data_IF_569890055225
#
_entry.id   IF_569890055225
#
_cell.length_a   1.000
_cell.length_b   1.000
_cell.length_c   1.000
_cell.angle_alpha   90.00
_cell.angle_beta   90.00
_cell.angle_gamma   90.00
#
_symmetry.space_group_name_H-M   'P 1'
#
loop_
_entity.id
_entity.type
_entity.pdbx_description
1 polymer ?
#
# COMPACT_ATOMS: atom_id res chain seq x y z
N UNK A 1 27.72 -1.21 7.73
CA UNK A 1 27.30 -0.54 6.05
C UNK A 1 25.83 0.50 6.48
N UNK A 2 26.13 1.84 6.43
CA UNK A 2 25.04 2.82 6.59
C UNK A 2 23.87 2.09 5.22
N UNK A 3 22.86 1.01 5.97
CA UNK A 3 21.60 0.85 4.77
C UNK A 3 21.07 2.90 4.62
N UNK A 4 21.72 2.78 3.45
CA UNK A 4 21.11 3.75 2.61
C UNK A 4 19.90 3.78 2.32
N UNK A 5 18.84 4.33 2.61
CA UNK A 5 17.77 4.16 2.04
C UNK A 5 17.64 5.09 0.76
N UNK A 6 16.81 4.62 -0.50
CA UNK A 6 17.10 5.13 -1.96
C UNK A 6 15.73 6.12 -1.79
N UNK A 7 15.47 7.31 -2.48
CA UNK A 7 14.91 8.41 -2.69
C UNK A 7 14.24 8.38 -3.98
N UNK A 8 12.84 7.79 -4.17
CA UNK A 8 11.99 7.97 -5.36
C UNK A 8 11.30 9.67 -5.27
N UNK A 9 11.67 10.26 -6.64
CA UNK A 9 10.29 11.07 -6.78
C UNK A 9 9.85 11.01 -8.19
N UNK A 10 8.37 11.25 -8.14
CA UNK A 10 7.92 10.88 -9.25
C UNK A 10 6.38 11.53 -9.47
N UNK A 11 6.67 12.12 -10.13
CA UNK A 11 4.61 13.15 -10.39
C UNK A 11 4.18 13.66 -9.47
N UNK A 12 4.77 13.81 -8.59
CA UNK A 12 4.35 14.87 -7.12
C UNK A 12 4.18 14.30 -6.08
N UNK A 13 4.70 12.83 -6.23
CA UNK A 13 5.12 12.03 -4.66
C UNK A 13 6.30 11.75 -4.40
N UNK A 14 7.07 11.89 -3.37
CA UNK A 14 8.51 11.42 -2.73
C UNK A 14 8.60 11.04 -1.94
N UNK A 15 9.29 9.52 -1.79
CA UNK A 15 9.39 8.82 -0.14
C UNK A 15 10.79 7.85 -0.58
N UNK A 16 10.79 7.12 0.47
CA UNK A 16 11.93 6.44 0.30
C UNK A 16 11.77 5.12 0.75
N UNK A 17 12.95 4.24 0.01
CA UNK A 17 12.55 2.64 -0.19
C UNK A 17 13.91 1.97 0.83
N UNK A 18 13.81 0.73 1.24
CA UNK A 18 14.91 0.40 1.35
C UNK A 18 15.74 -0.24 0.31
N UNK A 19 17.08 -0.16 0.30
CA UNK A 19 18.51 -0.53 -0.72
C UNK A 19 18.32 -1.66 -1.62
N UNK A 20 17.64 -2.49 -0.78
CA UNK A 20 17.42 -3.86 -1.41
C UNK A 20 15.99 -4.13 -2.81
N UNK A 21 15.09 -3.08 -2.43
CA UNK A 21 13.96 -2.71 -3.50
C UNK A 21 13.88 -2.05 -4.42
N UNK A 22 13.20 -2.62 -5.70
CA UNK A 22 13.34 -1.96 -6.93
C UNK A 22 12.32 -1.02 -7.67
N UNK A 23 12.43 -0.92 -8.47
CA UNK A 23 11.11 -0.19 -9.27
C UNK A 23 10.78 -1.22 -10.13
N UNK A 24 9.52 -1.73 -9.76
CA UNK A 24 9.00 -2.66 -10.90
C UNK A 24 8.29 -2.51 -12.29
N UNK A 25 7.21 -1.82 -11.67
CA UNK A 25 6.51 -0.93 -12.94
C UNK A 25 6.32 0.71 -12.23
N UNK A 26 6.38 1.45 -13.30
CA UNK A 26 5.94 2.82 -13.38
C UNK A 26 4.78 3.49 -14.51
N UNK A 27 3.79 4.07 -13.83
CA UNK A 27 3.10 4.96 -15.04
C UNK A 27 2.93 6.13 -13.68
N UNK A 28 2.01 6.86 -14.83
CA UNK A 28 1.91 8.39 -14.52
C UNK A 28 1.68 8.79 -13.22
N UNK A 29 0.27 7.81 -11.98
CA UNK A 29 -0.05 7.94 -10.93
C UNK A 29 0.12 6.20 -9.92
N UNK A 30 1.10 6.29 -10.63
CA UNK A 30 1.43 4.17 -10.09
C UNK A 30 2.66 4.00 -10.51
N UNK A 31 2.98 3.23 -8.78
CA UNK A 31 4.63 2.56 -8.82
C UNK A 31 4.62 1.54 -7.77
N UNK A 32 4.76 0.31 -8.81
CA UNK A 32 5.03 -1.17 -8.48
C UNK A 32 6.68 -0.78 -7.66
N UNK A 33 6.53 -1.17 -6.72
CA UNK A 33 7.91 -1.69 -5.67
C UNK A 33 8.39 -2.74 -5.13
N UNK A 34 9.46 -3.96 -6.41
CA UNK A 34 9.61 -4.61 -6.06
C UNK A 34 11.00 -5.29 -5.01
N UNK A 35 10.98 -6.18 -4.21
CA UNK A 35 11.95 -6.64 -3.99
C UNK A 35 12.43 -8.22 -4.38
N UNK A 36 13.86 -9.27 -3.90
CA UNK A 36 14.18 -10.18 -4.27
C UNK A 36 12.97 -11.14 -4.48
N UNK A 37 11.85 -11.00 -3.94
CA UNK A 37 10.85 -12.16 -3.73
C UNK A 37 9.75 -11.67 -4.71
N UNK A 38 9.11 -10.57 -5.21
CA UNK A 38 8.35 -9.82 -5.86
C UNK A 38 7.91 -8.86 -5.23
N UNK A 39 6.62 -8.37 -5.60
CA UNK A 39 6.18 -7.32 -5.42
C UNK A 39 6.15 -7.05 -3.85
N UNK A 40 6.67 -5.82 -3.12
CA UNK A 40 6.43 -5.46 -2.08
C UNK A 40 5.70 -3.97 -1.72
N UNK A 41 5.56 -3.26 -2.58
CA UNK A 41 4.79 -2.07 -2.35
C UNK A 41 4.38 -1.66 -3.72
N UNK A 42 2.62 -1.17 -3.76
CA UNK A 42 2.23 -0.79 -4.69
C UNK A 42 2.00 0.94 -3.84
N UNK A 43 2.08 1.58 -5.00
CA UNK A 43 1.37 2.95 -4.26
C UNK A 43 0.55 3.47 -5.49
N UNK A 44 -0.52 4.38 -5.27
CA UNK A 44 -1.36 4.92 -6.52
C UNK A 44 -1.73 6.05 -6.03
N UNK A 45 -1.72 7.24 -6.83
CA UNK A 45 -2.36 8.46 -6.37
C UNK A 45 -3.30 9.18 -7.16
N UNK A 46 -4.08 10.04 -6.67
CA UNK A 46 -4.86 10.76 -7.66
C UNK A 46 -5.75 12.23 -7.20
N UNK A 47 -5.38 13.01 -8.25
CA UNK A 47 -6.29 14.41 -7.42
C UNK A 47 -7.95 13.89 -7.24
N UNK A 48 -8.35 14.31 -5.72
CA UNK A 48 -9.70 14.23 -5.64
C UNK A 48 -10.65 14.85 -6.40
N UNK A 49 -11.89 14.90 -6.93
CA UNK A 49 -12.54 16.11 -7.06
C UNK A 49 -13.82 15.85 -6.42
N UNK A 50 -14.33 16.96 -5.91
CA UNK A 50 -15.20 16.75 -4.71
C UNK A 50 -14.61 16.44 -3.25
N UNK A 51 -15.82 15.92 -2.46
CA UNK A 51 -15.56 14.93 -1.45
C UNK A 51 -14.85 14.05 -0.64
N UNK A 52 -14.06 13.50 -0.30
CA UNK A 52 -13.38 12.24 0.01
C UNK A 52 -14.11 11.53 0.89
N UNK A 53 -13.80 10.62 0.75
CA UNK A 53 -14.80 9.15 1.71
C UNK A 53 -13.46 7.91 1.92
N UNK A 54 -13.24 8.06 2.80
CA UNK A 54 -11.94 6.63 3.08
C UNK A 54 -12.81 5.23 3.00
N UNK A 55 -13.75 4.94 3.23
CA UNK A 55 -14.95 4.34 3.41
C UNK A 55 -15.43 3.68 1.96
N UNK A 56 -15.92 4.92 1.04
CA UNK A 56 -16.01 4.28 -0.46
C UNK A 56 -15.01 4.04 -1.03
N UNK A 57 -13.51 4.44 -0.98
CA UNK A 57 -11.89 4.30 -1.60
C UNK A 57 -12.02 2.45 -1.25
N UNK A 58 -12.46 2.47 0.03
CA UNK A 58 -12.42 0.86 0.03
C UNK A 58 -13.20 -0.34 -0.10
N UNK A 59 -14.13 -0.25 -0.26
CA UNK A 59 -15.25 -0.61 -0.82
C UNK A 59 -15.21 -0.26 -2.41
N UNK A 60 -14.39 0.39 -3.08
CA UNK A 60 -13.91 0.44 -4.64
C UNK A 60 -12.75 0.08 -4.71
N UNK A 61 -11.67 -0.35 -3.91
CA UNK A 61 -11.08 -1.58 -3.46
C UNK A 61 -11.14 -2.82 -3.46
N UNK A 62 -11.95 -3.30 -2.60
CA UNK A 62 -12.63 -4.42 -2.88
C UNK A 62 -13.61 -4.55 -4.06
N UNK A 63 -13.93 -3.84 -4.66
CA UNK A 63 -14.90 -4.60 -5.56
C UNK A 63 -14.18 -4.94 -7.09
N UNK A 64 -12.69 -4.24 -6.75
CA UNK A 64 -12.00 -4.45 -8.07
C UNK A 64 -11.06 -5.84 -7.56
N UNK A 65 -10.72 -5.96 -6.58
CA UNK A 65 -10.94 -7.47 -6.04
C UNK A 65 -10.86 -8.76 -6.76
N UNK A 66 -10.60 -9.71 -6.80
CA UNK A 66 -11.25 -11.19 -6.87
C UNK A 66 -11.60 -11.70 -5.57
N UNK A 67 -12.82 -12.18 -5.69
CA UNK A 67 -13.80 -12.29 -4.49
C UNK A 67 -13.07 -12.77 -3.80
N UNK A 68 -12.22 -13.96 -3.36
CA UNK A 68 -11.34 -14.10 -2.04
C UNK A 68 -10.97 -12.42 -1.60
N UNK A 69 -9.85 -11.84 -2.34
CA UNK A 69 -9.49 -10.59 -1.69
C UNK A 69 -10.63 -10.04 -1.23
N UNK A 70 -11.56 -9.66 -2.17
CA UNK A 70 -12.49 -8.79 -1.38
C UNK A 70 -12.76 -9.32 -0.53
N UNK A 71 -13.37 -10.26 0.09
CA UNK A 71 -13.60 -10.96 1.06
C UNK A 71 -12.45 -10.82 2.70
N UNK A 72 -11.53 -10.46 2.25
CA UNK A 72 -10.52 -9.79 3.33
C UNK A 72 -10.16 -8.94 3.65
N UNK A 73 -10.30 -7.90 2.96
CA UNK A 73 -10.64 -6.68 3.39
C UNK A 73 -11.27 -6.46 4.35
N UNK A 74 -10.32 -5.89 5.12
CA UNK A 74 -10.85 -5.53 6.76
C UNK A 74 -10.46 -4.37 6.76
N UNK A 75 -10.88 -3.09 7.12
CA UNK A 75 -10.34 -1.55 7.99
C UNK A 75 -9.52 -1.64 9.18
N UNK A 76 -8.72 -1.36 9.60
CA UNK A 76 -8.38 -1.87 10.79
C UNK A 76 -7.60 -0.34 11.50
N UNK A 77 -7.56 -0.39 12.92
CA UNK A 77 -7.09 0.99 13.61
C UNK A 77 -6.14 1.10 13.19
N UNK A 78 -5.78 2.32 13.19
CA UNK A 78 -4.19 3.18 12.26
C UNK A 78 -3.25 2.39 13.37
N UNK A 79 -2.32 1.69 13.64
CA UNK A 79 -1.06 1.63 13.85
C UNK A 79 -0.36 2.60 14.65
N UNK A 80 0.22 2.70 15.93
CA UNK A 80 1.15 4.02 16.58
C UNK A 80 1.96 4.50 15.60
N UNK A 81 2.54 3.63 14.95
CA UNK A 81 3.80 4.02 14.02
C UNK A 81 3.65 4.87 12.23
N UNK A 82 1.98 4.39 12.04
CA UNK A 82 1.71 5.18 10.83
C UNK A 82 0.96 6.40 11.56
N UNK A 83 0.43 6.16 12.59
CA UNK A 83 -0.47 7.30 13.57
C UNK A 83 0.91 9.06 13.39
N UNK A 84 2.18 8.44 13.93
CA UNK A 84 3.29 9.45 13.73
C UNK A 84 3.69 9.54 12.21
N UNK A 85 3.74 8.54 11.69
CA UNK A 85 4.33 9.00 10.20
C UNK A 85 3.67 9.18 9.61
N UNK A 86 2.17 9.46 9.54
CA UNK A 86 1.36 10.33 8.71
C UNK A 86 0.54 10.91 9.15
N UNK A 87 0.81 11.63 9.97
CA UNK A 87 -0.38 12.64 11.12
C UNK A 87 -0.93 13.89 9.84
N UNK A 88 0.17 14.54 9.02
CA UNK A 88 -0.14 15.38 7.66
C UNK A 88 -1.47 15.01 6.82
N UNK A 89 -1.59 13.81 7.17
CA UNK A 89 -2.74 13.19 6.29
C UNK A 89 -4.02 12.34 6.68
N UNK A 90 -5.24 12.83 6.47
CA UNK A 90 -6.14 11.91 6.52
C UNK A 90 -6.05 10.63 6.45
N UNK A 91 -5.92 9.70 7.23
CA UNK A 91 -5.61 8.02 6.76
C UNK A 91 -6.51 6.76 7.94
N UNK A 92 -6.44 5.96 6.76
CA UNK A 92 -7.38 4.54 7.33
C UNK A 92 -6.25 3.39 7.04
N UNK A 93 -6.10 2.79 7.72
CA UNK A 93 -5.84 1.59 7.63
C UNK A 93 -6.42 0.41 7.27
N UNK A 94 -6.06 -0.65 6.30
CA UNK A 94 -6.79 -2.00 6.35
C UNK A 94 -5.79 -3.07 5.83
N UNK A 95 -5.95 -4.18 6.41
CA UNK A 95 -5.10 -5.81 5.79
C UNK A 95 -6.39 -6.37 5.07
N UNK A 96 -5.72 -7.11 4.13
CA UNK A 96 -6.36 -7.82 3.47
C UNK A 96 -5.42 -9.45 3.23
N UNK A 97 -5.79 -10.92 2.56
CA UNK A 97 -5.53 -11.72 2.21
C UNK A 97 -6.04 -12.74 1.27
N UNK A 98 -4.74 -13.44 0.51
CA UNK A 98 -5.03 -14.03 -0.33
C UNK A 98 -4.57 -15.57 -0.28
N UNK A 99 -4.87 -16.31 -0.72
CA UNK A 99 -4.35 -17.97 -0.88
C UNK A 99 -2.99 -18.19 -0.37
N UNK A 100 -1.99 -17.26 -0.71
CA UNK A 100 -0.39 -16.97 -0.96
C UNK A 100 0.00 -15.96 -0.61
N UNK A 101 -0.37 -14.41 -0.29
CA UNK A 101 -0.26 -13.62 0.19
C UNK A 101 -1.25 -12.61 1.01
N UNK A 102 -0.32 -12.09 1.42
CA UNK A 102 -1.40 -10.99 2.69
C UNK A 102 -0.70 -9.54 2.49
N UNK A 103 -1.37 -9.04 3.05
CA UNK A 103 -1.25 -7.30 3.14
C UNK A 103 -1.78 -6.62 4.06
N UNK A 104 -1.42 -5.08 4.36
CA UNK A 104 -1.74 -3.97 4.85
C UNK A 104 -1.33 -2.92 4.11
N UNK A 105 -2.16 -1.98 4.47
CA UNK A 105 -2.23 -0.56 3.42
C UNK A 105 -3.20 0.31 4.01
N UNK A 106 -2.18 1.52 3.65
CA UNK A 106 -3.29 2.69 3.83
C UNK A 106 -3.93 3.44 2.39
N UNK A 107 -5.33 3.95 3.14
CA UNK A 107 -5.48 4.99 2.31
C UNK A 107 -5.28 6.64 2.99
N UNK A 108 -4.72 7.32 2.08
CA UNK A 108 -4.64 8.59 2.63
C UNK A 108 -4.99 9.67 1.88
N UNK A 109 -5.31 10.80 2.95
CA UNK A 109 -6.15 11.75 1.72
C UNK A 109 -5.35 12.77 2.17
N UNK A 110 -4.48 13.66 1.63
CA UNK A 110 -4.07 15.48 1.93
C UNK A 110 -5.26 16.19 1.92
N UNK A 111 -6.02 17.12 2.48
CA UNK A 111 -6.28 18.09 3.22
C UNK A 111 -5.44 19.39 2.04
N UNK A 112 -4.50 19.39 2.29
CA UNK A 112 -3.84 20.62 1.50
C UNK A 112 -3.71 20.48 0.09
N UNK A 113 -3.39 19.48 -0.55
CA UNK A 113 -2.79 19.48 -2.25
C UNK A 113 -3.88 18.53 -2.58
N UNK A 114 -5.54 17.99 -1.57
CA UNK A 114 -6.22 17.22 -2.09
C UNK A 114 -6.06 16.17 -3.15
N UNK A 115 -4.89 15.52 -3.01
CA UNK A 115 -4.78 14.68 -3.56
C UNK A 115 -5.10 13.05 -2.32
N UNK A 116 -5.45 12.12 -3.15
CA UNK A 116 -5.86 10.53 -2.13
C UNK A 116 -4.67 9.42 -2.46
N UNK A 117 -4.38 9.02 -2.01
CA UNK A 117 -3.60 7.97 -2.27
C UNK A 117 -3.75 6.54 -1.57
N UNK A 118 -3.51 5.32 -2.28
CA UNK A 118 -3.91 4.11 -1.72
C UNK A 118 -1.83 3.13 -1.77
N UNK A 119 -1.52 2.97 -0.58
CA UNK A 119 -0.47 2.60 -0.35
C UNK A 119 -0.56 1.22 -0.11
N UNK A 120 0.12 0.27 -0.28
CA UNK A 120 -0.57 -1.45 -0.03
C UNK A 120 0.90 -2.29 -0.23
N UNK A 121 1.22 -2.80 0.73
CA UNK A 121 2.61 -3.95 1.14
C UNK A 121 2.34 -5.42 0.88
N UNK A 122 2.73 -5.74 0.25
CA UNK A 122 2.94 -7.08 0.10
C UNK A 122 3.78 -8.01 1.30
N UNK A 123 2.85 -8.93 2.17
CA UNK A 123 3.84 -9.63 2.90
C UNK A 123 3.33 -11.62 2.60
N UNK A 124 4.76 -11.73 1.72
CA UNK A 124 4.44 -13.40 1.49
C UNK A 124 4.09 -14.06 2.51
N UNK A 125 3.26 -15.21 2.84
CA UNK A 125 3.16 -16.16 3.72
C UNK A 125 4.84 -16.87 3.53
N UNK A 126 5.38 -17.28 4.38
CA UNK A 126 6.30 -18.35 4.23
C UNK A 126 5.89 -19.36 3.35
N UNK A 127 6.79 -20.37 2.48
CA UNK A 127 6.03 -21.58 1.72
C UNK A 127 5.69 -22.31 2.67
N UNK A 128 4.55 -22.76 2.56
CA UNK A 128 3.84 -24.07 3.45
C UNK A 128 5.10 -25.01 3.45
N UNK A 129 5.79 -25.70 4.26
CA UNK A 129 6.60 -26.95 4.19
C UNK A 129 5.67 -27.91 4.40
N UNK A 130 4.99 -28.70 2.93
CA UNK A 130 4.37 -29.68 3.32
C UNK A 130 5.04 -30.95 3.92
N UNK A 131 5.08 -31.09 5.16
CA UNK A 131 5.82 -31.91 6.02
C UNK A 131 5.38 -33.18 5.82
N UNK A 132 6.04 -34.07 4.42
CA UNK A 132 5.17 -35.18 4.40
C UNK A 132 5.55 -36.29 5.88
N UNK A 133 4.76 -36.82 6.07
CA UNK A 133 5.18 -37.64 7.43
C UNK A 133 5.40 -38.49 6.69
#
# INVERSE_FOLDING_TARGET
MLNKWKEIAWYGVRFKIPPDWQLGQIGIRYLLIEDESGPAMEIKWTPVKGKFSHQAHLKRLASLQKKQVRKSIQPQSVSAAWETALADFETSEFSWKSDSTHGRGVILFCPTCHNASLIQFFHKAPPKIDLVA
#
